data_IF_460512364798
#
_entry.id   IF_460512364798
#
_cell.length_a   1.000
_cell.length_b   1.000
_cell.length_c   1.000
_cell.angle_alpha   90.00
_cell.angle_beta   90.00
_cell.angle_gamma   90.00
#
_symmetry.space_group_name_H-M   'P 1'
#
loop_
_entity.id
_entity.type
_entity.pdbx_description
1 polymer ?
#
# COMPACT_ATOMS: atom_id res chain seq x y z
N UNK A 1 4.78 -8.79 -8.45
CA UNK A 1 3.86 -7.83 -7.61
C UNK A 1 4.83 -6.27 -7.37
N UNK A 2 6.38 -6.76 -6.61
CA UNK A 2 6.89 -5.70 -6.71
C UNK A 2 7.06 -4.56 -7.96
N UNK A 3 7.41 -5.43 -9.05
CA UNK A 3 7.66 -4.24 -10.12
C UNK A 3 6.39 -3.39 -10.37
N UNK A 4 5.48 -3.76 -9.95
CA UNK A 4 4.14 -2.94 -10.32
C UNK A 4 4.09 -1.72 -9.12
N UNK A 5 4.27 -1.73 -7.83
CA UNK A 5 4.65 -1.09 -7.07
C UNK A 5 5.90 0.00 -7.32
N UNK A 6 6.68 0.22 -7.83
CA UNK A 6 8.23 0.91 -8.49
C UNK A 6 7.59 1.26 -10.11
N UNK A 7 5.93 1.51 -10.34
CA UNK A 7 5.43 1.68 -11.67
C UNK A 7 5.68 1.06 -12.66
N UNK A 8 6.01 -0.40 -12.84
CA UNK A 8 6.71 -0.30 -14.13
C UNK A 8 5.08 -1.60 -14.41
N UNK A 9 4.93 -1.18 -15.65
CA UNK A 9 3.66 -1.95 -16.25
C UNK A 9 3.96 -3.93 -15.87
N UNK A 10 2.34 -4.41 -15.53
CA UNK A 10 2.55 -5.44 -15.76
C UNK A 10 2.88 -6.30 -16.28
N UNK A 11 3.27 -7.91 -17.17
CA UNK A 11 3.03 -8.18 -17.78
C UNK A 11 1.74 -9.55 -18.33
N UNK A 12 1.37 -9.07 -17.30
CA UNK A 12 -0.09 -9.94 -17.86
C UNK A 12 -1.19 -8.61 -17.02
N UNK A 13 -2.32 -8.36 -18.01
CA UNK A 13 -3.19 -6.90 -17.82
C UNK A 13 -4.55 -7.86 -17.56
N UNK A 14 -5.06 -7.09 -16.62
CA UNK A 14 -6.40 -7.17 -16.67
C UNK A 14 -7.43 -7.75 -17.93
N UNK A 15 -7.35 -7.01 -19.08
CA UNK A 15 -7.70 -6.91 -20.07
C UNK A 15 -7.41 -8.73 -20.99
N UNK A 16 -6.93 -8.87 -20.35
CA UNK A 16 -5.32 -10.47 -21.27
C UNK A 16 -6.56 -11.50 -20.85
N UNK A 17 -7.23 -11.69 -19.83
CA UNK A 17 -8.18 -12.73 -19.07
C UNK A 17 -9.20 -12.65 -18.99
N UNK A 18 -10.38 -13.47 -19.08
CA UNK A 18 -11.92 -13.33 -18.38
C UNK A 18 -12.05 -14.44 -17.72
N UNK A 19 -11.41 -14.21 -16.36
CA UNK A 19 -11.57 -15.40 -15.18
C UNK A 19 -12.20 -14.32 -13.94
N UNK A 20 -13.52 -15.01 -13.73
CA UNK A 20 -13.53 -14.35 -12.80
C UNK A 20 -13.16 -14.68 -10.90
N UNK A 21 -13.31 -13.94 -10.16
CA UNK A 21 -12.87 -14.35 -8.85
C UNK A 21 -13.23 -15.70 -8.20
N UNK A 22 -12.19 -16.28 -7.88
CA UNK A 22 -12.67 -17.53 -7.25
C UNK A 22 -13.85 -17.35 -5.90
N UNK A 23 -14.75 -18.20 -6.09
CA UNK A 23 -15.72 -18.41 -4.97
C UNK A 23 -14.90 -18.58 -3.71
N UNK A 24 -16.07 -17.74 -2.40
CA UNK A 24 -15.35 -17.69 -1.52
C UNK A 24 -15.62 -18.76 -0.08
N UNK A 25 -16.55 -19.32 -1.18
CA UNK A 25 -17.03 -20.86 -0.02
C UNK A 25 -16.07 -22.09 -1.33
N UNK A 26 -15.30 -22.73 -0.08
CA UNK A 26 -14.33 -23.59 -0.85
C UNK A 26 -15.52 -24.98 -0.63
N UNK A 27 -15.18 -25.93 -2.01
CA UNK A 27 -15.81 -26.81 -1.72
C UNK A 27 -16.37 -28.08 -1.16
N UNK A 28 -15.26 -28.50 0.28
CA UNK A 28 -15.45 -28.52 1.76
C UNK A 28 -16.86 -28.34 2.37
N UNK A 29 -16.95 -26.87 2.27
CA UNK A 29 -18.13 -26.00 2.60
C UNK A 29 -19.65 -26.15 2.82
N UNK A 30 -19.79 -27.69 1.73
CA UNK A 30 -21.07 -27.37 1.52
C UNK A 30 -21.88 -27.93 2.56
N UNK A 31 -21.76 -28.51 3.59
CA UNK A 31 -22.67 -29.22 4.68
C UNK A 31 -23.00 -27.77 5.79
N UNK A 32 -23.91 -27.66 5.17
CA UNK A 32 -24.56 -26.52 6.01
C UNK A 32 -24.22 -26.32 7.74
N UNK A 33 -23.79 -27.30 8.34
CA UNK A 33 -23.56 -27.35 9.66
C UNK A 33 -22.53 -26.39 10.46
N UNK A 34 -21.54 -26.54 9.31
CA UNK A 34 -20.31 -25.25 9.93
C UNK A 34 -19.94 -24.43 8.91
N UNK A 35 -20.80 -23.03 9.19
CA UNK A 35 -20.32 -22.00 8.46
C UNK A 35 -18.54 -21.53 8.96
N UNK A 36 -17.95 -22.53 9.14
CA UNK A 36 -16.28 -21.75 9.20
C UNK A 36 -16.06 -21.14 7.93
N UNK A 37 -15.96 -19.88 7.52
CA UNK A 37 -16.03 -19.13 6.74
C UNK A 37 -13.97 -19.66 6.42
N UNK A 38 -14.01 -20.80 5.12
CA UNK A 38 -12.46 -20.66 5.62
C UNK A 38 -11.70 -19.97 4.99
N UNK A 39 -11.02 -19.52 6.22
CA UNK A 39 -10.25 -18.11 6.71
C UNK A 39 -8.78 -17.55 5.49
N UNK A 40 -8.51 -18.81 4.78
CA UNK A 40 -7.64 -18.49 3.62
C UNK A 40 -8.35 -18.05 2.25
N UNK A 41 -9.30 -19.25 2.13
CA UNK A 41 -10.02 -18.27 1.09
C UNK A 41 -10.65 -16.74 0.72
N UNK A 42 -11.39 -16.71 2.08
CA UNK A 42 -11.56 -15.30 2.36
C UNK A 42 -10.42 -14.34 2.26
N UNK A 43 -9.34 -14.57 2.99
CA UNK A 43 -8.10 -13.38 2.98
C UNK A 43 -7.58 -13.81 1.25
N UNK A 44 -7.79 -14.38 0.49
CA UNK A 44 -7.24 -14.80 -0.94
C UNK A 44 -8.27 -13.85 -1.42
N UNK A 45 -9.08 -13.76 -1.58
CA UNK A 45 -10.23 -13.15 -2.35
C UNK A 45 -9.67 -11.07 -1.86
N UNK A 46 -9.78 -10.89 -0.67
CA UNK A 46 -9.73 -9.94 -0.37
C UNK A 46 -8.31 -8.96 -0.88
N UNK A 47 -7.27 -10.26 -0.76
CA UNK A 47 -6.07 -10.13 -1.33
C UNK A 47 -5.66 -9.71 -2.62
N UNK A 48 -6.81 -10.42 -3.99
CA UNK A 48 -6.94 -10.53 -5.09
C UNK A 48 -7.45 -9.06 -5.61
N UNK A 49 -8.44 -8.62 -4.47
CA UNK A 49 -9.55 -7.24 -4.71
C UNK A 49 -8.46 -6.19 -4.79
N UNK A 50 -7.25 -6.27 -3.84
CA UNK A 50 -6.36 -5.26 -3.77
C UNK A 50 -5.54 -4.87 -4.58
N UNK A 51 -5.01 -6.57 -5.30
CA UNK A 51 -3.93 -6.62 -6.30
C UNK A 51 -4.49 -6.31 -7.78
N UNK A 52 -6.06 -6.05 -8.03
CA UNK A 52 -7.12 -5.71 -9.09
C UNK A 52 -6.66 -3.85 -9.11
N UNK A 53 -6.85 -3.27 -7.47
CA UNK A 53 -7.03 -2.20 -7.89
C UNK A 53 -5.73 -1.29 -8.08
N UNK A 54 -4.49 -2.31 -7.43
CA UNK A 54 -2.61 -2.09 -7.94
C UNK A 54 -2.96 -2.24 -9.47
N UNK A 55 -3.35 -2.79 -10.27
CA UNK A 55 -3.43 -3.12 -11.66
C UNK A 55 -3.48 -1.59 -12.32
N UNK A 56 -5.28 -1.46 -11.89
CA UNK A 56 -5.46 -0.25 -12.16
C UNK A 56 -4.84 0.90 -11.65
N UNK A 57 -4.39 0.98 -11.15
CA UNK A 57 -3.27 2.34 -9.96
C UNK A 57 -2.60 2.48 -11.16
N UNK A 58 -1.40 0.99 -11.61
CA UNK A 58 -0.54 1.35 -11.81
C UNK A 58 -0.35 1.37 -13.35
N UNK A 59 -2.02 1.01 -14.19
CA UNK A 59 -1.83 1.46 -15.52
C UNK A 59 -2.82 2.48 -15.52
N UNK A 60 -3.21 3.53 -14.86
CA UNK A 60 -3.92 4.69 -14.95
C UNK A 60 -2.67 5.77 -14.46
N UNK A 61 -2.38 5.82 -13.46
CA UNK A 61 -1.61 7.05 -12.41
C UNK A 61 -0.21 6.70 -13.50
N UNK A 62 0.67 5.62 -13.82
CA UNK A 62 2.05 5.22 -13.82
C UNK A 62 1.87 5.01 -15.75
N UNK A 63 0.85 5.62 -16.45
CA UNK A 63 0.46 5.42 -17.76
C UNK A 63 1.60 6.53 -18.49
N UNK A 64 1.91 6.02 -19.75
CA UNK A 64 2.82 7.15 -20.95
C UNK A 64 1.66 7.58 -21.33
N UNK A 65 2.65 9.32 -21.34
CA UNK A 65 1.55 10.12 -21.73
C UNK A 65 1.17 9.67 -23.08
N UNK A 66 1.74 8.85 -24.28
CA UNK A 66 1.04 8.15 -25.21
C UNK A 66 -0.57 7.50 -25.00
N UNK A 67 -0.57 6.89 -24.08
CA UNK A 67 -1.52 6.14 -23.66
C UNK A 67 -2.67 6.59 -22.70
N UNK A 68 -2.15 7.58 -22.14
CA UNK A 68 -2.90 8.59 -21.32
C UNK A 68 -4.00 9.58 -22.63
N UNK A 69 -3.43 10.14 -23.34
CA UNK A 69 -4.06 10.77 -24.50
C UNK A 69 -4.96 9.74 -24.92
N UNK A 70 -4.42 8.39 -24.99
CA UNK A 70 -5.70 7.57 -25.72
C UNK A 70 -6.60 7.27 -24.66
N UNK A 71 -6.39 7.24 -23.75
CA UNK A 71 -7.28 7.28 -22.51
C UNK A 71 -8.33 8.31 -22.20
N UNK A 72 -8.13 9.67 -23.18
CA UNK A 72 -8.90 10.60 -22.80
C UNK A 72 -8.49 11.36 -21.52
N UNK A 73 -6.96 11.11 -20.93
CA UNK A 73 -6.94 11.78 -19.35
C UNK A 73 -6.03 13.16 -20.11
N UNK A 74 -6.80 13.89 -20.46
CA UNK A 74 -6.37 15.06 -20.89
C UNK A 74 -7.13 16.56 -19.83
N UNK A 75 -6.57 17.77 -19.91
CA UNK A 75 -6.38 18.82 -19.01
C UNK A 75 -6.08 18.81 -17.42
N UNK A 76 -6.54 19.39 -16.86
CA UNK A 76 -5.77 20.05 -15.54
C UNK A 76 -6.36 19.15 -14.16
N UNK A 77 -7.60 17.88 -14.29
CA UNK A 77 -8.38 17.58 -13.25
C UNK A 77 -8.09 16.11 -13.58
N UNK A 78 -7.85 15.77 -14.64
CA UNK A 78 -7.69 14.29 -14.67
C UNK A 78 -7.10 13.01 -13.52
N UNK A 79 -5.56 13.96 -12.94
CA UNK A 79 -5.32 13.32 -11.66
C UNK A 79 -6.27 13.01 -10.79
N UNK A 80 -7.09 13.98 -9.77
CA UNK A 80 -7.84 14.50 -9.50
C UNK A 80 -8.90 12.85 -9.64
N UNK A 81 -9.57 12.76 -10.39
CA UNK A 81 -10.66 12.17 -11.06
C UNK A 81 -9.96 10.97 -11.10
N UNK A 82 -8.97 10.26 -11.02
CA UNK A 82 -8.43 9.31 -11.08
C UNK A 82 -8.30 8.52 -9.32
N UNK A 83 -7.74 9.74 -8.99
CA UNK A 83 -6.83 9.24 -7.47
C UNK A 83 -8.48 9.11 -6.86
N UNK A 84 -9.26 9.96 -6.90
CA UNK A 84 -10.63 9.78 -6.49
C UNK A 84 -11.20 8.36 -6.51
N UNK A 85 -11.18 7.94 -8.01
CA UNK A 85 -11.64 6.69 -8.08
C UNK A 85 -10.99 5.58 -7.70
N UNK A 86 -9.81 5.63 -7.63
CA UNK A 86 -8.91 4.67 -6.57
C UNK A 86 -9.26 4.67 -5.29
N UNK A 87 -9.65 6.21 -4.62
CA UNK A 87 -9.66 5.86 -3.32
C UNK A 87 -11.24 5.66 -2.89
N UNK A 88 -12.05 5.74 -3.92
CA UNK A 88 -13.56 5.12 -3.88
C UNK A 88 -13.43 3.62 -3.44
N UNK A 89 -12.76 3.05 -4.60
CA UNK A 89 -12.33 1.60 -4.79
C UNK A 89 -11.90 0.84 -3.22
N UNK A 90 -10.66 1.79 -2.53
CA UNK A 90 -9.96 1.30 -1.44
C UNK A 90 -11.16 1.58 -0.26
N UNK A 91 -11.88 2.45 -0.25
CA UNK A 91 -12.46 2.47 0.98
C UNK A 91 -14.04 1.74 0.79
N UNK A 92 -14.62 1.30 -0.11
CA UNK A 92 -15.62 0.08 -0.70
C UNK A 92 -14.70 -1.31 -0.35
N UNK A 93 -13.62 -1.55 -1.13
CA UNK A 93 -13.26 -2.91 -0.22
C UNK A 93 -12.63 -2.85 1.11
N UNK A 94 -12.51 -1.76 1.67
CA UNK A 94 -12.59 -1.90 3.31
C UNK A 94 -13.60 -1.66 4.17
N UNK A 95 -14.36 -1.40 3.82
CA UNK A 95 -15.75 -1.48 3.88
C UNK A 95 -16.43 -3.27 4.02
N UNK A 96 -16.17 -4.02 2.68
CA UNK A 96 -16.44 -5.23 2.60
C UNK A 96 -14.92 -6.21 3.01
N UNK A 97 -14.37 -5.66 4.22
CA UNK A 97 -13.43 -6.59 5.14
C UNK A 97 -14.46 -6.93 5.89
N UNK A 98 -14.62 -8.44 5.84
CA UNK A 98 -15.05 -9.46 6.99
C UNK A 98 -14.93 -9.39 8.46
N UNK A 99 -15.75 -9.20 9.31
CA UNK A 99 -15.00 -9.13 10.92
C UNK A 99 -13.96 -9.67 10.97
N UNK A 100 -13.87 -11.05 10.91
CA UNK A 100 -12.51 -11.88 11.34
C UNK A 100 -11.30 -11.30 10.41
N UNK A 101 -11.27 -10.34 9.27
CA UNK A 101 -10.35 -10.13 8.79
C UNK A 101 -9.61 -8.41 8.83
N UNK A 102 -11.02 -8.21 9.56
CA UNK A 102 -10.41 -6.94 10.11
C UNK A 102 -9.83 -6.42 11.10
N UNK A 103 -8.48 -5.68 10.82
CA UNK A 103 -7.67 -5.37 11.99
C UNK A 103 -7.47 -4.65 13.16
N UNK A 104 -7.40 -5.53 13.78
CA UNK A 104 -7.49 -5.68 15.55
C UNK A 104 -5.90 -5.98 16.05
N UNK A 105 -5.46 -4.82 16.64
CA UNK A 105 -3.87 -4.81 17.29
C UNK A 105 -4.18 -5.89 18.51
N UNK A 106 -5.42 -5.98 18.82
CA UNK A 106 -5.11 -7.08 20.41
C UNK A 106 -5.92 -8.21 20.19
N UNK A 107 -6.04 -9.06 19.02
CA UNK A 107 -6.67 -9.84 18.10
C UNK A 107 -5.65 -11.01 19.29
N UNK A 108 -5.77 -12.07 20.32
CA UNK A 108 -5.61 -13.21 20.19
C UNK A 108 -5.24 -13.98 19.62
N UNK A 109 -5.96 -14.10 18.29
CA UNK A 109 -5.92 -15.71 17.55
C UNK A 109 -4.63 -15.01 16.47
N UNK A 110 -3.23 -15.73 16.44
CA UNK A 110 -2.19 -15.54 15.75
C UNK A 110 -3.10 -15.45 14.27
N UNK A 111 -3.95 -16.42 13.58
CA UNK A 111 -4.11 -16.23 12.40
C UNK A 111 -4.55 -15.50 11.94
N UNK A 112 -5.58 -14.64 12.01
CA UNK A 112 -6.27 -13.86 12.11
C UNK A 112 -5.24 -12.61 12.68
N UNK A 113 -4.85 -12.50 13.49
CA UNK A 113 -3.83 -11.12 13.88
C UNK A 113 -2.63 -11.00 12.32
N UNK A 114 -1.75 -12.17 11.91
CA UNK A 114 -1.31 -11.90 11.05
C UNK A 114 -2.12 -11.40 9.57
N UNK A 115 -2.93 -12.35 9.34
CA UNK A 115 -3.86 -12.52 7.73
C UNK A 115 -4.24 -11.05 8.22
N UNK A 116 -4.79 -10.35 8.87
CA UNK A 116 -5.68 -8.73 9.22
C UNK A 116 -4.28 -7.86 8.43
N UNK A 117 -3.17 -8.04 9.94
CA UNK A 117 -1.85 -6.85 9.61
C UNK A 117 -1.63 -6.90 8.11
N UNK A 118 -1.29 -8.47 7.22
CA UNK A 118 -1.17 -8.44 5.88
C UNK A 118 -2.03 -7.53 4.98
N UNK A 119 -3.24 -7.46 5.26
CA UNK A 119 -4.21 -6.87 4.26
C UNK A 119 -4.20 -5.56 4.59
N UNK A 120 -4.10 -5.24 5.84
CA UNK A 120 -3.88 -3.93 6.15
C UNK A 120 -2.98 -2.90 5.81
N UNK A 121 -1.05 -3.55 5.74
CA UNK A 121 -0.62 -3.16 5.25
C UNK A 121 -0.07 -2.90 4.27
N UNK A 122 -0.57 -3.70 2.90
CA UNK A 122 -1.14 -3.91 1.72
C UNK A 122 -2.18 -2.66 1.74
N UNK A 123 -3.07 -2.54 1.98
CA UNK A 123 -4.09 -1.20 1.55
C UNK A 123 -3.85 -0.03 2.06
N UNK A 124 -2.89 0.22 3.19
CA UNK A 124 -2.32 1.55 3.13
C UNK A 124 -1.18 1.57 2.58
N UNK A 125 -0.48 0.55 1.80
CA UNK A 125 0.85 0.43 1.13
C UNK A 125 0.48 0.74 -0.60
N UNK A 126 -1.02 0.64 -0.89
CA UNK A 126 -1.50 1.23 -2.05
C UNK A 126 -2.68 2.62 -2.42
N UNK A 127 -2.71 3.16 -0.51
CA UNK A 127 -2.86 4.30 -0.85
C UNK A 127 -1.79 5.12 -1.46
N UNK A 128 -0.54 5.28 -0.50
CA UNK A 128 0.38 5.29 -0.71
C UNK A 128 1.09 5.47 -2.40
N UNK A 129 0.95 4.10 -3.13
CA UNK A 129 0.80 4.11 -4.10
C UNK A 129 0.65 4.73 -4.91
N UNK A 130 -1.11 5.03 -4.76
CA UNK A 130 -1.60 6.06 -5.74
C UNK A 130 -1.76 7.46 -5.95
N UNK A 131 -1.33 7.65 -4.17
CA UNK A 131 -0.73 9.29 -4.38
C UNK A 131 0.54 9.99 -4.63
N UNK A 132 1.70 8.47 -4.35
CA UNK A 132 3.18 8.81 -5.11
C UNK A 132 3.06 9.51 -6.04
N UNK A 133 3.08 9.49 -7.16
CA UNK A 133 3.37 10.65 -8.18
C UNK A 133 3.00 11.90 -7.94
N UNK A 134 2.25 12.22 -7.00
CA UNK A 134 1.73 13.61 -7.00
C UNK A 134 2.77 14.04 -5.60
N UNK A 135 3.22 13.28 -5.03
CA UNK A 135 4.54 13.99 -3.86
C UNK A 135 5.79 14.23 -4.15
N UNK A 136 5.94 14.19 -5.80
CA UNK A 136 7.79 13.92 -6.44
C UNK A 136 7.17 15.89 -6.77
N UNK A 137 7.73 16.47 -5.59
CA UNK A 137 8.07 17.72 -5.72
C UNK A 137 9.19 17.91 -4.55
N UNK A 138 10.39 18.75 -5.10
CA UNK A 138 11.40 18.98 -4.24
C UNK A 138 10.99 19.92 -3.59
N UNK A 139 11.43 20.55 -2.06
CA UNK A 139 11.65 22.00 -1.43
C UNK A 139 11.84 22.96 -2.27
N UNK A 140 12.36 22.94 -3.71
CA UNK A 140 12.28 24.37 -4.95
C UNK A 140 11.15 24.20 -5.35
N UNK A 141 10.28 23.44 -5.84
CA UNK A 141 9.23 23.25 -6.72
C UNK A 141 8.16 24.26 -5.72
N UNK A 142 7.98 23.63 -4.13
CA UNK A 142 7.23 24.45 -3.51
C UNK A 142 7.42 26.15 -3.58
N UNK A 143 8.80 26.41 -3.65
CA UNK A 143 9.19 27.73 -3.39
C UNK A 143 8.81 28.47 -4.90
N UNK A 144 8.71 28.14 -5.80
CA UNK A 144 8.18 28.25 -6.86
C UNK A 144 6.95 28.42 -7.59
N UNK A 145 6.04 27.52 -7.18
CA UNK A 145 4.39 27.02 -7.20
C UNK A 145 4.23 28.25 -6.55
N UNK A 146 2.90 29.16 -7.26
CA UNK A 146 2.40 30.63 -6.40
C UNK A 146 1.58 29.65 -5.55
N UNK A 147 1.19 29.78 -3.85
CA UNK A 147 0.56 29.25 -3.19
C UNK A 147 -0.63 29.13 -3.06
N UNK A 148 -1.29 29.61 -4.46
CA UNK A 148 -2.83 29.85 -4.82
C UNK A 148 -3.33 28.81 -5.48
N UNK A 149 -2.04 28.24 -6.21
CA UNK A 149 -2.41 27.26 -7.10
C UNK A 149 -3.19 25.56 -6.85
N UNK A 150 -3.92 25.34 -7.42
CA UNK A 150 -4.98 24.31 -7.04
C UNK A 150 -4.00 23.26 -7.10
N UNK A 151 -3.11 23.04 -8.23
CA UNK A 151 -2.15 21.93 -7.92
C UNK A 151 -1.03 22.28 -6.97
N UNK A 152 -1.20 23.29 -6.36
CA UNK A 152 -0.49 22.71 -4.60
C UNK A 152 -0.92 22.72 -3.66
N UNK A 153 -2.68 22.71 -3.38
CA UNK A 153 -3.58 21.93 -2.19
C UNK A 153 -3.86 20.66 -2.34
N UNK A 154 -3.68 20.24 -3.86
CA UNK A 154 -4.07 18.85 -4.47
C UNK A 154 -2.44 17.83 -3.70
N UNK A 155 -1.45 18.79 -4.00
CA UNK A 155 -0.03 18.16 -3.36
C UNK A 155 -0.24 18.17 -2.50
N UNK A 156 -0.58 19.32 -1.52
CA UNK A 156 -0.63 19.16 0.09
C UNK A 156 -1.50 18.04 0.61
N UNK A 157 -2.74 17.57 0.12
CA UNK A 157 -3.75 16.79 0.42
C UNK A 157 -3.03 15.31 0.33
N UNK A 158 -2.46 14.90 -0.86
CA UNK A 158 -1.62 13.79 -1.83
C UNK A 158 -0.57 13.40 -0.21
N UNK A 159 -0.14 14.28 0.31
CA UNK A 159 1.27 14.32 0.73
C UNK A 159 0.63 13.57 2.37
N UNK A 160 -0.41 14.62 2.85
CA UNK A 160 -1.15 14.05 3.96
C UNK A 160 -1.89 12.45 4.24
N UNK A 161 -2.50 12.23 2.91
CA UNK A 161 -2.92 10.73 2.80
C UNK A 161 -1.76 9.91 2.86
N UNK A 162 -0.86 10.45 1.85
CA UNK A 162 0.29 9.57 2.05
C UNK A 162 1.12 9.04 3.48
N UNK A 163 1.00 10.51 4.69
CA UNK A 163 2.03 10.35 5.54
C UNK A 163 0.86 9.90 6.69
N UNK A 164 -0.24 9.70 6.58
CA UNK A 164 -1.27 9.02 7.37
C UNK A 164 -1.53 7.71 7.26
N UNK A 165 -1.08 7.16 6.08
CA UNK A 165 -1.27 6.08 5.75
C UNK A 165 0.43 5.05 5.93
N UNK A 166 1.15 6.39 6.23
CA UNK A 166 2.53 5.49 6.13
C UNK A 166 2.60 5.18 7.97
N UNK A 167 1.78 6.21 8.35
CA UNK A 167 1.97 6.17 9.87
C UNK A 167 1.01 4.62 10.02
N UNK A 168 0.12 4.48 10.08
CA UNK A 168 -0.96 3.22 10.31
C UNK A 168 0.03 2.05 9.65
N UNK A 169 0.53 2.41 8.39
CA UNK A 169 1.48 0.71 8.22
C UNK A 169 2.62 0.36 8.84
N UNK A 170 3.01 1.80 9.40
CA UNK A 170 4.15 1.33 10.44
C UNK A 170 3.74 1.00 12.00
N UNK A 171 2.85 1.47 12.52
CA UNK A 171 1.55 0.64 13.43
C UNK A 171 1.45 -0.61 13.45
N UNK A 172 1.13 -0.90 12.32
CA UNK A 172 0.74 -2.42 11.88
C UNK A 172 2.44 -3.08 12.09
N UNK A 173 2.89 -2.22 11.15
CA UNK A 173 4.93 -3.09 11.42
C UNK A 173 5.12 -3.37 12.61
N UNK A 174 5.00 -1.98 13.83
CA UNK A 174 5.62 -2.09 15.00
C UNK A 174 4.81 -3.61 16.30
N UNK A 175 3.41 -3.93 16.03
CA UNK A 175 2.58 -4.57 16.40
C UNK A 175 3.09 -6.01 15.86
N UNK A 176 3.07 -6.11 14.42
CA UNK A 176 4.07 -7.60 14.09
C UNK A 176 5.28 -7.71 14.83
N UNK A 177 6.34 -7.18 14.88
CA UNK A 177 7.33 -6.63 15.02
C UNK A 177 7.76 -7.45 16.44
N UNK A 178 6.99 -6.23 17.33
CA UNK A 178 6.55 -7.16 19.00
C UNK A 178 6.31 -8.04 19.35
N UNK A 179 5.24 -8.68 18.38
CA UNK A 179 4.72 -10.23 18.78
C UNK A 179 5.00 -11.04 18.56
N UNK A 180 5.80 -10.98 17.12
CA UNK A 180 6.11 -12.05 16.07
C UNK A 180 6.96 -11.38 15.20
N UNK A 181 8.66 -11.08 15.23
CA UNK A 181 9.47 -10.42 14.69
C UNK A 181 10.05 -11.73 13.17
N UNK A 182 9.61 -12.96 13.67
CA UNK A 182 9.84 -13.95 12.19
C UNK A 182 9.03 -13.80 11.28
N UNK A 183 7.54 -13.66 11.24
CA UNK A 183 6.42 -13.14 10.56
C UNK A 183 6.92 -12.42 9.01
N UNK A 184 7.82 -11.58 9.14
CA UNK A 184 8.36 -10.70 7.69
C UNK A 184 9.04 -11.88 6.94
N UNK A 185 8.88 -13.00 6.82
CA UNK A 185 9.74 -13.67 6.02
C UNK A 185 8.73 -14.12 4.27
N UNK A 186 7.33 -14.01 4.94
CA UNK A 186 6.74 -13.93 4.02
C UNK A 186 6.87 -13.22 2.66
N UNK A 187 6.85 -13.58 1.62
CA UNK A 187 6.67 -12.69 0.36
C UNK A 187 5.54 -11.81 -0.03
N UNK A 188 5.72 -10.30 0.34
CA UNK A 188 4.53 -9.40 0.28
C UNK A 188 4.74 -8.62 1.22
N UNK A 189 5.63 -8.46 2.40
CA UNK A 189 5.64 -7.27 2.96
C UNK A 189 6.35 -6.24 2.83
N UNK A 190 7.60 -6.53 2.26
CA UNK A 190 8.31 -5.92 1.41
C UNK A 190 7.76 -4.29 0.97
N UNK A 191 7.14 -4.33 0.07
CA UNK A 191 6.87 -3.74 -0.63
C UNK A 191 5.97 -2.16 0.41
N UNK A 192 4.77 -2.62 0.91
CA UNK A 192 4.13 -1.66 1.91
C UNK A 192 5.38 -1.34 3.27
N UNK A 193 6.06 -1.96 3.55
CA UNK A 193 6.84 -1.73 4.46
C UNK A 193 8.22 -0.16 3.82
N UNK A 194 9.05 -0.75 3.26
CA UNK A 194 9.65 0.40 1.93
C UNK A 194 8.86 1.66 1.43
N UNK A 195 7.69 1.60 1.11
CA UNK A 195 6.78 2.82 0.46
C UNK A 195 6.56 3.66 1.88
N UNK A 196 6.11 2.72 2.98
CA UNK A 196 5.99 3.73 4.04
C UNK A 196 7.17 4.22 4.67
N UNK A 197 8.69 3.90 5.11
CA UNK A 197 9.74 4.32 5.39
C UNK A 197 9.99 5.66 4.42
N UNK A 198 9.69 5.20 3.16
CA UNK A 198 10.37 6.42 2.13
C UNK A 198 9.38 7.77 2.51
N UNK A 199 8.40 7.56 2.41
CA UNK A 199 7.37 8.55 2.91
C UNK A 199 7.87 9.32 3.98
N UNK A 200 8.07 8.72 5.06
CA UNK A 200 8.29 8.89 6.53
C UNK A 200 9.65 9.60 6.38
N UNK A 201 10.90 9.43 5.71
CA UNK A 201 11.87 9.78 5.29
C UNK A 201 11.58 11.33 4.51
N UNK A 202 10.84 11.28 3.62
CA UNK A 202 10.64 12.36 2.87
C UNK A 202 10.15 13.66 4.13
N UNK A 203 9.04 12.87 4.92
CA UNK A 203 8.96 13.98 5.46
C UNK A 203 9.52 14.55 6.69
N UNK A 204 10.51 13.68 7.23
CA UNK A 204 11.74 14.34 8.35
C UNK A 204 12.46 14.73 7.55
N UNK A 205 12.96 14.49 6.46
CA UNK A 205 14.09 15.45 6.31
C UNK A 205 13.23 16.58 5.13
N UNK A 206 12.40 16.69 4.48
CA UNK A 206 11.52 17.79 3.88
C UNK A 206 11.03 18.94 4.66
N UNK A 207 10.75 18.76 5.94
CA UNK A 207 9.77 19.58 6.71
C UNK A 207 10.31 19.56 8.47
N UNK A 208 11.84 19.22 8.34
CA UNK A 208 12.53 19.17 9.77
C UNK A 208 11.74 19.75 10.52
N UNK A 209 12.22 21.57 9.82
CA UNK A 209 11.50 22.51 10.66
C UNK A 209 10.54 22.66 11.17
N UNK A 210 9.30 22.35 10.58
CA UNK A 210 8.07 22.41 10.60
C UNK A 210 7.20 21.42 11.42
N UNK A 211 8.10 20.48 11.93
CA UNK A 211 7.71 18.95 12.72
C UNK A 211 8.02 19.40 13.86
N UNK A 212 7.34 18.97 14.96
CA UNK A 212 7.64 19.22 16.37
C UNK A 212 8.14 18.36 16.47
N UNK A 213 9.35 18.52 17.77
CA UNK A 213 10.05 17.04 18.49
C UNK A 213 9.58 15.74 18.32
N UNK A 214 8.32 15.84 19.21
CA UNK A 214 7.63 14.81 19.27
C UNK A 214 7.30 13.66 18.18
N UNK A 215 6.42 14.49 17.20
CA UNK A 215 6.32 14.16 15.88
C UNK A 215 7.82 13.63 14.89
N UNK A 216 8.81 14.65 15.32
CA UNK A 216 10.36 13.73 14.58
C UNK A 216 11.08 12.95 15.34
N UNK A 217 10.99 12.23 16.28
CA UNK A 217 10.91 11.04 17.45
C UNK A 217 10.23 10.26 16.99
N UNK A 218 8.93 10.36 17.04
CA UNK A 218 7.70 8.94 16.06
C UNK A 218 8.28 8.66 14.97
N UNK A 219 8.38 9.37 14.02
CA UNK A 219 8.81 9.12 12.42
C UNK A 219 10.33 8.44 12.12
N UNK A 220 11.24 8.88 13.01
CA UNK A 220 12.38 7.82 13.23
C UNK A 220 12.05 6.64 14.21
N UNK A 221 11.59 6.47 14.57
CA UNK A 221 11.15 5.36 15.36
C UNK A 221 10.26 4.52 14.28
N UNK A 222 9.43 5.02 13.78
CA UNK A 222 8.79 4.45 12.24
C UNK A 222 9.73 3.90 11.34
N UNK A 223 10.39 4.28 10.72
CA UNK A 223 11.42 4.41 10.14
C UNK A 223 12.63 3.66 10.32
N UNK A 224 13.08 3.43 11.64
CA UNK A 224 14.51 1.96 11.97
C UNK A 224 13.37 1.07 12.26
N UNK A 225 12.16 1.37 12.72
CA UNK A 225 11.21 -0.29 12.30
C UNK A 225 11.35 -0.43 11.23
N UNK A 226 11.10 0.18 10.33
CA UNK A 226 10.79 -0.31 8.27
C UNK A 226 12.37 -0.90 8.46
N UNK A 227 13.43 -0.01 8.04
CA UNK A 227 14.65 -1.04 7.99
C UNK A 227 14.95 -1.63 8.65
N UNK A 228 14.46 -2.41 10.07
CA UNK A 228 14.93 -3.30 10.87
C UNK A 228 13.81 -4.99 10.15
N UNK A 229 12.88 -4.37 9.69
CA UNK A 229 11.90 -5.20 8.98
C UNK A 229 12.42 -5.75 7.75
N UNK A 230 13.15 -4.81 7.19
CA UNK A 230 13.79 -4.84 5.49
C UNK A 230 14.71 -5.73 5.50
N UNK A 231 15.82 -5.71 6.75
CA UNK A 231 17.10 -6.24 6.85
C UNK A 231 16.68 -7.40 7.08
N UNK A 232 15.57 -7.58 8.02
CA UNK A 232 15.19 -9.22 8.15
C UNK A 232 14.29 -9.97 6.71
N UNK A 233 13.54 -9.76 6.33
CA UNK A 233 13.38 -9.72 4.77
C UNK A 233 14.89 -10.54 3.71
N UNK A 234 15.29 -9.39 4.01
CA UNK A 234 16.76 -9.53 3.07
C UNK A 234 17.44 -10.71 3.45
N UNK A 235 17.17 -10.99 4.67
CA UNK A 235 18.37 -12.25 5.09
C UNK A 235 17.89 -13.81 4.06
N UNK A 236 16.95 -13.50 3.82
CA UNK A 236 16.15 -14.77 3.33
C UNK A 236 16.41 -14.72 1.92
N UNK A 237 17.08 -13.93 1.04
CA UNK A 237 17.21 -13.73 -0.60
C UNK A 237 18.77 -14.41 -0.59
N UNK A 238 18.79 -15.59 -1.20
CA UNK A 238 20.20 -16.26 -1.44
C UNK A 238 20.66 -15.10 -2.13
N UNK A 239 21.52 -14.15 -1.95
CA UNK A 239 22.33 -13.87 -3.35
C UNK A 239 23.18 -14.80 -3.53
N UNK A 240 22.76 -15.17 -4.91
CA UNK A 240 23.83 -16.20 -5.67
C UNK A 240 25.33 -15.45 -5.81
N UNK A 241 26.26 -15.68 -5.06
CA UNK A 241 27.29 -15.36 -4.89
C UNK A 241 27.62 -15.68 -6.75
N UNK A 242 28.23 -14.54 -7.15
CA UNK A 242 28.79 -14.82 -8.42
C UNK A 242 30.01 -16.08 -8.37
N UNK A 243 29.44 -17.13 -9.19
CA UNK A 243 30.65 -17.98 -9.11
C UNK A 243 31.80 -17.38 -10.02
N UNK A 244 32.70 -17.44 -10.04
CA UNK A 244 33.72 -16.95 -10.52
C UNK A 244 34.56 -18.00 -11.13
#
# INVERSE_FOLDING_TARGET
MSASFYGRPLNIKDETFDVELPSEADDDCWDIENPGYPLRETLLHRELKLMLILGISTQTIYSINRSRLLMGFVGTDWEQRITSKIDNMLDEWAAAVPIHLRWDPDSVDLTRFLQSSFLYARYHGLKIHAHNPFMRTTARDLSHAAPSSRTATDRLSSLAICTAAAVECSEILLAVIERYPRSFRQPGWADPIFVSGLVLLVNLFGFKSSLGDSKMQQYAKYVEACLDALKVASEDYPVAEPRL
#
